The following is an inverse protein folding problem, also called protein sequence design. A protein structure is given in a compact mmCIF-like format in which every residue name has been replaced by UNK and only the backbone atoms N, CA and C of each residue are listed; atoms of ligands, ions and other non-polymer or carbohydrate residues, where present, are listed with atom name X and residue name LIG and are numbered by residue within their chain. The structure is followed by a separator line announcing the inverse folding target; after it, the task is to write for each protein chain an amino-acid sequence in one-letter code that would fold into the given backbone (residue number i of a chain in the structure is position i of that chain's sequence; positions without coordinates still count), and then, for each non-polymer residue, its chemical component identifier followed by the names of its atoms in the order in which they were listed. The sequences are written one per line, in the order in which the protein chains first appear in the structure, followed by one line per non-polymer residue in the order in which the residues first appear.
data_IF_569779414355
#
_entry.id   IF_569779414355
#
_cell.length_a   1.000
_cell.length_b   1.000
_cell.length_c   1.000
_cell.angle_alpha   90.00
_cell.angle_beta   90.00
_cell.angle_gamma   90.00
#
_symmetry.space_group_name_H-M   'P 1'
#
loop_
_entity.id
_entity.type
_entity.pdbx_description
1 polymer ?
#
# COMPACT_ATOMS: atom_id res chain seq x y z
N UNK A 1 -30.96 3.81 -25.62
CA UNK A 1 -31.70 3.06 -24.61
C UNK A 1 -31.44 1.41 -23.98
N UNK A 2 -30.51 0.76 -23.72
CA UNK A 2 -30.26 -0.83 -23.32
C UNK A 2 -30.46 -1.07 -22.17
N UNK A 3 -31.20 -0.93 -21.47
CA UNK A 3 -31.67 -1.53 -20.20
C UNK A 3 -31.70 -3.04 -20.61
N UNK A 4 -30.92 -3.80 -20.11
CA UNK A 4 -31.14 -5.56 -19.93
C UNK A 4 -31.63 -5.52 -18.37
N UNK A 5 -32.84 -5.44 -18.20
CA UNK A 5 -33.45 -5.89 -16.81
C UNK A 5 -32.60 -7.40 -16.50
N UNK A 6 -32.33 -7.31 -15.67
CA UNK A 6 -31.81 -8.72 -14.80
C UNK A 6 -33.45 -9.54 -14.72
N UNK A 7 -33.15 -10.63 -15.79
CA UNK A 7 -34.29 -11.42 -15.79
C UNK A 7 -33.88 -12.31 -14.84
N UNK A 8 -34.73 -12.40 -13.84
CA UNK A 8 -34.83 -13.44 -12.33
C UNK A 8 -35.90 -14.43 -13.24
N UNK A 9 -35.54 -15.90 -13.04
CA UNK A 9 -36.56 -16.63 -13.06
C UNK A 9 -37.40 -16.77 -11.87
N UNK A 10 -38.57 -17.14 -12.21
CA UNK A 10 -39.49 -16.75 -10.64
C UNK A 10 -39.45 -18.46 -10.35
N UNK A 11 -38.61 -19.21 -9.60
CA UNK A 11 -38.80 -20.46 -9.52
C UNK A 11 -37.42 -20.20 -8.00
N UNK A 12 -37.64 -20.74 -6.75
CA UNK A 12 -37.01 -20.43 -5.90
C UNK A 12 -35.59 -20.92 -5.22
N UNK A 13 -35.03 -21.39 -6.37
CA UNK A 13 -33.46 -21.77 -5.99
C UNK A 13 -32.17 -21.21 -7.34
N UNK A 14 -31.87 -20.35 -6.63
CA UNK A 14 -30.28 -19.65 -7.31
C UNK A 14 -29.56 -20.90 -7.42
N UNK A 15 -29.18 -21.49 -8.74
CA UNK A 15 -28.10 -21.80 -9.33
C UNK A 15 -26.43 -21.66 -8.66
N UNK A 16 -25.60 -22.55 -8.23
CA UNK A 16 -24.50 -22.13 -8.25
C UNK A 16 -23.67 -21.41 -9.25
N UNK A 17 -24.00 -21.49 -10.46
CA UNK A 17 -23.52 -20.98 -12.24
C UNK A 17 -24.08 -19.56 -12.21
N UNK A 18 -24.97 -19.13 -11.59
CA UNK A 18 -25.83 -18.08 -11.26
C UNK A 18 -25.12 -17.13 -10.06
N UNK A 19 -24.86 -17.82 -9.15
CA UNK A 19 -23.91 -17.11 -8.28
C UNK A 19 -22.32 -16.95 -8.81
N UNK A 20 -22.11 -17.88 -9.58
CA UNK A 20 -20.63 -17.36 -9.85
C UNK A 20 -20.24 -16.40 -11.28
N UNK A 21 -21.91 -16.46 -11.92
CA UNK A 21 -21.44 -15.62 -12.75
C UNK A 21 -22.12 -14.04 -12.27
N UNK A 22 -22.67 -13.86 -11.25
CA UNK A 22 -22.97 -12.62 -10.60
C UNK A 22 -21.66 -12.18 -9.61
N UNK A 23 -21.32 -13.20 -9.22
CA UNK A 23 -19.55 -12.67 -8.55
C UNK A 23 -18.47 -12.39 -9.80
N UNK A 24 -18.52 -13.17 -10.89
CA UNK A 24 -17.30 -12.68 -11.46
C UNK A 24 -17.67 -11.73 -12.42
N UNK A 25 -19.52 -11.08 -12.33
CA UNK A 25 -19.78 -9.79 -13.01
C UNK A 25 -19.03 -8.73 -12.30
N UNK A 26 -19.90 -8.86 -10.71
CA UNK A 26 -19.18 -8.20 -10.19
C UNK A 26 -17.94 -7.76 -10.11
N UNK A 27 -17.08 -8.70 -9.87
CA UNK A 27 -15.81 -8.40 -10.27
C UNK A 27 -14.79 -7.74 -11.42
N UNK A 28 -15.70 -8.57 -12.67
CA UNK A 28 -15.17 -7.83 -13.74
C UNK A 28 -15.65 -6.29 -13.86
N UNK A 29 -16.87 -5.81 -13.30
CA UNK A 29 -17.21 -4.55 -13.21
C UNK A 29 -16.45 -3.41 -12.67
N UNK A 30 -16.00 -4.21 -10.94
CA UNK A 30 -15.77 -3.63 -10.10
C UNK A 30 -13.83 -3.03 -11.01
N UNK A 31 -13.25 -4.41 -11.84
CA UNK A 31 -11.99 -3.83 -12.43
C UNK A 31 -12.14 -3.32 -13.46
N UNK A 32 -12.67 -3.16 -14.57
CA UNK A 32 -13.57 -2.55 -15.71
C UNK A 32 -13.87 -1.40 -15.70
N UNK A 33 -14.00 -0.78 -14.75
CA UNK A 33 -14.37 0.78 -14.27
C UNK A 33 -13.30 0.91 -13.61
N UNK A 34 -12.31 0.52 -12.71
CA UNK A 34 -10.84 0.93 -12.56
C UNK A 34 -10.05 0.93 -13.80
N UNK A 35 -10.28 1.95 -14.51
CA UNK A 35 -8.76 2.57 -14.63
C UNK A 35 -8.84 2.96 -13.09
N UNK A 36 -7.47 1.96 -12.72
CA UNK A 36 -7.33 2.09 -11.91
C UNK A 36 -5.96 3.84 -12.58
N UNK A 37 -6.80 5.09 -12.12
CA UNK A 37 -6.23 6.12 -12.01
C UNK A 37 -4.89 5.74 -11.44
N UNK A 38 -3.83 5.15 -12.15
CA UNK A 38 -2.33 5.23 -11.73
C UNK A 38 -2.35 6.65 -10.79
N UNK A 39 -2.37 6.66 -9.54
CA UNK A 39 -2.35 7.92 -8.95
C UNK A 39 -1.08 8.05 -8.84
N UNK A 40 0.16 8.84 -9.61
CA UNK A 40 1.09 8.74 -9.38
C UNK A 40 1.78 8.66 -8.37
N UNK A 41 2.77 7.84 -7.63
CA UNK A 41 3.15 7.64 -6.71
C UNK A 41 3.94 9.42 -6.14
N UNK A 42 3.61 9.40 -4.73
CA UNK A 42 4.26 10.51 -4.14
C UNK A 42 4.41 10.30 -2.91
N UNK A 43 5.70 10.89 -3.03
CA UNK A 43 6.65 10.72 -1.83
C UNK A 43 5.54 11.23 -0.27
N UNK A 44 5.07 10.55 0.91
CA UNK A 44 4.53 11.22 1.88
C UNK A 44 4.63 11.94 2.38
N UNK A 45 6.22 11.86 2.47
CA UNK A 45 6.63 13.01 3.67
C UNK A 45 7.20 14.19 2.85
N UNK A 46 6.88 15.25 4.17
CA UNK A 46 7.68 16.86 4.14
C UNK A 46 8.02 17.07 3.10
N UNK A 47 8.52 18.07 2.69
CA UNK A 47 9.70 18.96 1.46
C UNK A 47 10.93 19.02 2.29
N UNK A 48 10.89 18.97 3.75
CA UNK A 48 11.99 19.23 4.56
C UNK A 48 13.16 17.62 4.60
N UNK A 49 12.20 16.80 4.65
CA UNK A 49 12.54 15.44 4.53
C UNK A 49 13.35 15.12 2.93
N UNK A 50 11.99 15.15 2.21
CA UNK A 50 12.69 15.06 0.96
C UNK A 50 13.70 15.88 0.50
N UNK A 51 14.53 17.11 1.28
CA UNK A 51 15.25 17.62 0.60
C UNK A 51 16.62 16.86 1.19
N UNK A 52 16.62 16.35 2.35
CA UNK A 52 17.82 15.72 3.57
C UNK A 52 18.77 14.85 1.75
N UNK A 53 19.96 14.94 1.84
CA UNK A 53 20.97 14.11 1.16
C UNK A 53 21.36 13.06 2.21
N UNK A 54 21.34 11.67 1.58
CA UNK A 54 22.03 10.95 2.23
C UNK A 54 23.79 11.01 2.22
N UNK A 55 24.18 10.18 3.24
CA UNK A 55 25.60 10.58 3.79
C UNK A 55 26.67 10.08 1.81
N UNK A 56 27.58 10.70 1.90
CA UNK A 56 28.19 9.95 0.05
C UNK A 56 28.52 8.79 0.23
N UNK A 57 29.13 8.11 1.59
CA UNK A 57 29.60 6.51 1.97
C UNK A 57 28.30 6.00 2.38
N UNK A 58 27.36 6.02 2.34
CA UNK A 58 25.83 5.47 2.91
C UNK A 58 25.98 4.20 2.32
N UNK A 59 26.08 3.66 2.99
CA UNK A 59 25.80 1.60 2.89
C UNK A 59 23.99 1.45 3.72
N UNK A 60 22.83 1.02 2.75
CA UNK A 60 21.75 0.42 3.30
C UNK A 60 21.95 -0.29 4.14
N UNK A 61 21.21 -0.23 5.67
CA UNK A 61 21.08 -0.78 6.23
C UNK A 61 20.30 -2.41 5.56
N UNK A 62 20.56 -3.43 5.95
CA UNK A 62 19.26 -4.84 5.94
C UNK A 62 18.07 -4.42 6.83
N UNK A 63 16.88 -4.09 6.31
CA UNK A 63 15.53 -4.14 7.17
C UNK A 63 15.00 -5.45 6.97
N UNK A 64 14.65 -5.77 8.33
CA UNK A 64 12.86 -6.78 8.09
C UNK A 64 12.12 -6.20 7.55
N UNK A 65 11.62 -6.86 6.80
CA UNK A 65 10.30 -6.03 6.13
C UNK A 65 9.05 -6.38 6.99
N UNK A 66 8.07 -5.26 7.36
CA UNK A 66 6.82 -6.01 7.48
C UNK A 66 5.91 -5.89 5.87
N UNK A 67 5.23 -7.20 6.27
CA UNK A 67 4.32 -7.75 5.27
C UNK A 67 2.90 -7.16 4.94
N UNK A 68 2.26 -6.51 6.44
CA UNK A 68 1.04 -5.75 7.13
C UNK A 68 0.19 -6.96 8.07
N UNK A 69 1.44 -8.05 8.19
CA UNK A 69 1.19 -8.82 9.51
C UNK A 69 2.18 -8.84 10.19
N UNK A 70 1.64 -9.41 11.65
CA UNK A 70 2.83 -9.07 12.40
C UNK A 70 2.48 -7.63 13.53
N UNK A 71 3.70 -7.75 14.40
CA UNK A 71 3.06 -6.54 15.19
C UNK A 71 4.00 -5.50 14.41
N UNK A 72 3.29 -4.46 14.66
CA UNK A 72 3.61 -2.66 13.96
C UNK A 72 4.65 -2.25 15.47
N UNK A 73 4.41 -2.45 16.39
CA UNK A 73 5.16 -1.65 17.62
C UNK A 73 6.87 -2.69 17.39
N UNK A 74 6.66 -4.13 17.47
CA UNK A 74 7.67 -4.30 17.46
C UNK A 74 8.84 -4.11 16.44
N UNK A 75 8.11 -4.04 15.12
CA UNK A 75 8.41 -3.67 13.89
C UNK A 75 8.77 -2.47 13.62
N UNK A 76 8.58 -1.21 14.17
CA UNK A 76 9.16 -0.42 14.65
C UNK A 76 10.46 -0.33 15.54
N UNK A 77 10.08 -0.49 16.63
CA UNK A 77 11.26 -0.67 17.34
C UNK A 77 12.52 -1.49 17.34
N UNK A 78 12.51 -2.54 16.18
CA UNK A 78 13.50 -3.20 15.00
C UNK A 78 14.04 -2.02 14.30
N UNK A 79 12.96 -1.26 13.24
CA UNK A 79 13.28 -0.45 12.77
C UNK A 79 14.56 0.97 12.98
N UNK A 80 14.03 1.42 14.08
CA UNK A 80 14.93 2.49 15.15
C UNK A 80 15.96 2.09 15.40
N UNK A 81 16.07 0.63 15.89
CA UNK A 81 17.36 0.24 16.66
C UNK A 81 18.40 0.12 15.35
N UNK A 82 17.84 -0.51 14.31
CA UNK A 82 18.77 -0.58 13.19
C UNK A 82 19.46 0.81 12.59
N UNK A 83 18.52 1.92 12.24
CA UNK A 83 18.55 3.55 12.37
C UNK A 83 19.85 3.81 12.58
N UNK A 84 19.67 3.82 14.10
CA UNK A 84 20.85 3.95 15.75
C UNK A 84 22.06 2.92 15.15
N UNK A 85 22.10 1.99 15.02
CA UNK A 85 23.16 1.19 14.89
C UNK A 85 24.37 1.70 13.46
N UNK A 86 23.68 2.68 12.30
CA UNK A 86 23.86 3.39 11.75
C UNK A 86 24.12 4.70 11.69
N UNK A 87 23.86 5.46 12.18
CA UNK A 87 23.90 6.50 13.15
C UNK A 87 23.32 7.60 12.10
N UNK A 88 21.93 6.90 11.48
CA UNK A 88 21.03 7.80 10.84
C UNK A 88 20.19 8.69 11.69
N UNK A 89 19.65 10.37 11.15
CA UNK A 89 19.21 11.13 11.56
C UNK A 89 17.60 10.83 11.39
N UNK A 90 16.86 10.74 12.09
CA UNK A 90 15.45 11.13 12.21
C UNK A 90 14.39 11.44 10.72
N UNK A 91 15.04 12.29 10.12
CA UNK A 91 14.52 12.76 8.67
C UNK A 91 15.19 11.65 7.74
N UNK A 92 16.18 11.35 7.97
CA UNK A 92 16.77 10.46 7.16
C UNK A 92 16.26 8.75 6.89
N UNK A 93 16.16 8.82 8.46
CA UNK A 93 14.85 7.62 8.80
C UNK A 93 14.09 7.37 8.38
N UNK A 94 12.98 8.53 8.32
CA UNK A 94 11.42 8.26 7.30
C UNK A 94 11.79 8.20 5.55
N UNK A 95 12.94 8.00 4.86
CA UNK A 95 13.33 8.04 3.62
C UNK A 95 13.58 6.53 3.85
N UNK A 96 14.13 5.78 4.57
CA UNK A 96 14.10 4.65 4.87
C UNK A 96 13.47 3.26 4.78
N UNK A 97 12.01 4.34 5.67
CA UNK A 97 11.19 3.27 6.43
C UNK A 97 10.66 2.47 5.11
N UNK A 98 10.04 2.75 3.94
CA UNK A 98 9.61 2.23 3.06
C UNK A 98 10.58 0.78 2.46
N UNK A 99 11.68 0.98 2.77
CA UNK A 99 12.67 -0.51 2.33
C UNK A 99 11.86 -1.24 3.16
N UNK A 100 11.70 -1.05 4.70
CA UNK A 100 11.57 -2.22 6.04
C UNK A 100 9.70 -2.18 4.88
N UNK A 101 9.15 -1.91 4.11
CA UNK A 101 7.98 -2.89 4.05
C UNK A 101 7.90 -3.72 2.85
N UNK A 102 7.17 -4.58 2.78
CA UNK A 102 6.60 -5.17 1.41
C UNK A 102 5.33 -5.37 2.00
N UNK A 103 4.24 -6.17 0.26
CA UNK A 103 3.30 -6.74 -0.14
C UNK A 103 2.31 -5.36 0.83
N UNK A 104 0.79 -6.04 1.25
CA UNK A 104 -0.09 -4.87 1.89
C UNK A 104 0.74 -3.78 2.91
N UNK A 105 1.54 -3.80 3.40
CA UNK A 105 1.90 -2.78 3.99
C UNK A 105 2.61 -1.68 3.19
N UNK A 106 3.13 -2.54 2.10
CA UNK A 106 3.98 -1.23 1.44
C UNK A 106 2.94 -0.87 0.02
N UNK A 107 1.67 -1.49 0.28
CA UNK A 107 0.70 -0.58 -0.53
C UNK A 107 -0.02 0.19 -0.11
N UNK A 108 -0.40 0.24 1.60
CA UNK A 108 -0.58 0.80 2.25
C UNK A 108 0.13 2.43 2.67
N UNK A 109 1.30 2.48 2.32
CA UNK A 109 2.68 3.47 2.19
C UNK A 109 2.14 4.32 1.16
N UNK A 110 2.21 3.53 -0.17
CA UNK A 110 1.67 4.31 -1.26
C UNK A 110 0.71 4.90 -1.60
N UNK A 111 -0.24 4.79 -0.80
CA UNK A 111 -1.55 5.48 -0.20
C UNK A 111 -1.89 6.47 0.16
N UNK A 112 -0.60 6.78 0.83
CA UNK A 112 -0.23 8.02 1.95
C UNK A 112 -0.56 9.11 1.65
N UNK A 113 -0.86 10.33 1.39
CA UNK A 113 -1.40 11.42 1.45
C UNK A 113 0.24 12.27 1.08
N UNK A 114 0.36 13.28 0.40
CA UNK A 114 1.48 13.83 0.49
C UNK A 114 1.85 14.87 1.18
N UNK A 115 3.07 14.67 1.66
CA UNK A 115 3.34 15.58 2.88
C UNK A 115 2.37 14.80 4.25
N UNK A 116 1.68 14.24 4.53
CA UNK A 116 1.51 13.42 5.64
C UNK A 116 2.32 13.11 6.93
N UNK A 117 3.66 12.67 6.53
CA UNK A 117 4.79 12.33 7.19
C UNK A 117 5.70 13.53 7.48
N UNK A 118 5.60 13.75 8.96
CA UNK A 118 6.12 15.34 8.84
C UNK A 118 7.24 14.99 10.49
N UNK A 119 8.28 14.37 10.54
CA UNK A 119 8.91 13.55 11.52
C UNK A 119 9.49 15.27 12.00
#
# INVERSE_FOLDING_TARGET
MFNKGIHIPTDGFVSIEHVKNIVNEAIANAYGTQVQVFKSYVKPYAKRIKQLKMPENYQPPKFQQLNGHGDPQQHIAHFVETCNKVGTDGGLSVKQFVMSLKDTAFDRYIDLQANSIDS
#
